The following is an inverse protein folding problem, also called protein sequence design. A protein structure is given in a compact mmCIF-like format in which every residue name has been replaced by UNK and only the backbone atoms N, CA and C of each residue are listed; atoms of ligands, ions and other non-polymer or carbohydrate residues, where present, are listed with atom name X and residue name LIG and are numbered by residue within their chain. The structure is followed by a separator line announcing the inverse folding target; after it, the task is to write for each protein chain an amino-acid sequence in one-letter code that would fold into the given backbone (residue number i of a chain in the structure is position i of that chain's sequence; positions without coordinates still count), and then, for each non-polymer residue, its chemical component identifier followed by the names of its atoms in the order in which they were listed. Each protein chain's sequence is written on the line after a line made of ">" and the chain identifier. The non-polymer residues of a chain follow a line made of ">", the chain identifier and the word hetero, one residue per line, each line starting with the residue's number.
data_IF_988644609920
#
_entry.id   IF_988644609920
#
_cell.length_a   1.000
_cell.length_b   1.000
_cell.length_c   1.000
_cell.angle_alpha   90.00
_cell.angle_beta   90.00
_cell.angle_gamma   90.00
#
_symmetry.space_group_name_H-M   'P 1'
#
loop_
_entity.id
_entity.type
_entity.pdbx_description
1 polymer ?
#
# COMPACT_ATOMS: atom_id res chain seq x y z
N UNK A 1 -14.38 22.42 -7.81
CA UNK A 1 -12.96 22.99 -8.77
C UNK A 1 -12.03 22.59 -9.30
N UNK A 2 -11.39 22.31 -10.48
CA UNK A 2 -9.83 21.95 -10.52
C UNK A 2 -9.27 23.29 -10.21
N UNK A 3 -8.04 23.41 -10.01
CA UNK A 3 -7.07 24.48 -9.40
C UNK A 3 -6.83 24.27 -10.47
N UNK A 4 -5.96 26.05 -11.45
CA UNK A 4 -5.26 25.61 -12.67
C UNK A 4 -4.03 26.52 -12.29
N UNK A 5 -3.04 25.99 -12.72
CA UNK A 5 -1.72 26.45 -11.97
C UNK A 5 -1.13 26.54 -13.09
N UNK A 6 -0.65 28.06 -13.56
CA UNK A 6 -0.20 28.69 -14.27
C UNK A 6 0.58 28.19 -14.88
N UNK A 7 2.34 27.52 -14.37
CA UNK A 7 3.37 26.78 -14.50
C UNK A 7 3.58 25.55 -13.69
N UNK A 8 4.12 24.99 -13.91
CA UNK A 8 4.94 23.61 -12.96
C UNK A 8 5.76 24.53 -11.48
N UNK A 9 6.38 25.76 -12.12
CA UNK A 9 6.81 26.79 -10.68
C UNK A 9 6.03 27.07 -10.33
N UNK A 10 4.99 27.17 -10.87
CA UNK A 10 3.78 28.34 -9.86
C UNK A 10 2.86 26.71 -8.72
N UNK A 11 3.14 26.04 -9.54
CA UNK A 11 2.68 24.34 -8.55
C UNK A 11 3.42 24.30 -7.43
N UNK A 12 4.71 24.38 -8.03
CA UNK A 12 6.00 23.92 -6.80
C UNK A 12 5.99 24.64 -5.39
N UNK A 13 6.02 26.15 -5.98
CA UNK A 13 6.18 27.68 -5.00
C UNK A 13 4.93 27.23 -4.32
N UNK A 14 3.89 27.34 -4.57
CA UNK A 14 2.38 27.22 -3.70
C UNK A 14 2.24 25.73 -3.13
N UNK A 15 2.92 24.62 -3.50
CA UNK A 15 3.00 23.50 -2.86
C UNK A 15 3.60 23.00 -1.44
N UNK A 16 4.96 23.98 -1.88
CA UNK A 16 5.98 24.03 -0.86
C UNK A 16 5.79 25.16 0.32
N UNK A 17 4.61 26.41 -0.17
CA UNK A 17 4.44 27.41 0.86
C UNK A 17 2.95 26.85 1.94
N UNK A 18 2.52 26.04 1.29
CA UNK A 18 1.32 24.76 2.06
C UNK A 18 1.98 23.99 2.97
N UNK A 19 3.19 23.58 2.94
CA UNK A 19 3.69 22.88 3.23
C UNK A 19 4.65 23.26 4.54
N UNK A 20 5.14 24.57 4.38
CA UNK A 20 5.82 25.11 4.97
C UNK A 20 4.50 25.60 6.64
N UNK A 21 3.40 26.25 6.06
CA UNK A 21 2.50 26.47 6.95
C UNK A 21 2.18 25.64 8.11
N UNK A 22 1.87 24.56 7.23
CA UNK A 22 1.63 23.08 7.56
C UNK A 22 2.60 23.01 8.84
N UNK A 23 3.82 22.62 8.83
CA UNK A 23 4.82 22.17 9.12
C UNK A 23 5.23 23.06 10.81
N UNK A 24 4.64 24.81 10.27
CA UNK A 24 4.93 25.61 11.65
C UNK A 24 3.94 26.14 12.16
N UNK A 25 2.75 25.42 11.50
CA UNK A 25 1.48 26.57 12.61
C UNK A 25 0.67 25.15 13.80
N UNK A 26 1.05 23.74 13.28
CA UNK A 26 1.11 22.47 14.08
C UNK A 26 -0.35 21.78 13.37
N UNK A 27 -0.98 22.99 12.15
CA UNK A 27 -2.77 22.45 11.84
C UNK A 27 -2.82 21.55 10.65
N UNK A 28 -1.45 21.27 10.16
CA UNK A 28 -1.66 20.19 8.60
C UNK A 28 -1.82 19.01 9.47
N UNK A 29 -3.37 18.72 8.44
CA UNK A 29 -3.90 17.60 8.36
C UNK A 29 -4.27 16.82 7.19
N UNK A 30 -4.21 15.95 6.48
CA UNK A 30 -4.53 15.42 5.57
C UNK A 30 -5.97 14.80 5.87
N UNK A 31 -7.12 15.27 4.95
CA UNK A 31 -8.05 14.14 5.03
C UNK A 31 -8.28 13.61 3.75
N UNK A 32 -8.57 12.02 3.87
CA UNK A 32 -8.56 11.39 2.69
C UNK A 32 -10.36 10.97 2.36
N UNK A 33 -10.46 11.80 1.16
CA UNK A 33 -12.23 11.23 0.98
C UNK A 33 -12.03 10.79 -0.64
N UNK A 34 -11.41 10.03 -1.04
CA UNK A 34 -10.65 9.33 -2.25
C UNK A 34 -10.64 10.12 -3.55
N UNK A 35 -10.51 11.38 -3.48
CA UNK A 35 -10.50 12.54 -4.62
C UNK A 35 -9.00 13.49 -3.83
N UNK A 36 -8.72 14.25 -4.88
CA UNK A 36 -8.20 15.76 -4.55
C UNK A 36 -6.56 15.17 -3.70
N UNK A 37 -6.49 14.14 -3.50
CA UNK A 37 -4.96 13.93 -2.70
C UNK A 37 -3.64 14.66 -3.87
N UNK A 38 -2.50 15.34 -2.73
CA UNK A 38 -1.90 15.51 -3.56
C UNK A 38 -0.27 15.53 -3.07
N UNK A 39 0.96 15.56 -4.01
CA UNK A 39 2.38 14.99 -3.80
C UNK A 39 2.73 15.80 -2.67
N UNK A 40 2.16 17.23 -1.93
CA UNK A 40 2.48 17.49 -0.78
C UNK A 40 1.80 16.64 0.44
N UNK A 41 0.59 16.40 0.50
CA UNK A 41 0.05 15.22 1.45
C UNK A 41 1.04 13.91 1.49
N UNK A 42 1.39 13.54 0.47
CA UNK A 42 2.12 12.21 0.38
C UNK A 42 3.71 12.80 1.25
N UNK A 43 4.28 13.56 1.00
CA UNK A 43 5.36 14.17 1.59
C UNK A 43 5.04 14.37 3.25
N UNK A 44 4.05 15.22 3.59
CA UNK A 44 3.78 15.92 5.08
C UNK A 44 4.05 14.60 5.43
N UNK A 45 2.97 13.82 4.88
CA UNK A 45 2.55 11.95 5.90
C UNK A 45 4.38 11.72 6.09
N UNK A 46 4.90 11.35 4.61
CA UNK A 46 5.49 10.16 4.96
C UNK A 46 6.89 10.70 5.44
N UNK A 47 7.21 11.99 5.51
CA UNK A 47 8.44 12.73 6.10
C UNK A 47 8.53 13.60 7.19
N UNK A 48 7.31 13.78 8.19
CA UNK A 48 7.01 14.90 8.92
C UNK A 48 6.44 13.95 9.58
N UNK A 49 5.53 12.85 9.68
CA UNK A 49 4.72 12.14 10.46
C UNK A 49 3.03 12.75 10.45
N UNK A 50 3.11 13.56 9.56
CA UNK A 50 1.20 14.21 9.22
C UNK A 50 0.29 13.57 9.95
N UNK A 51 -0.35 14.04 10.31
CA UNK A 51 -1.98 13.09 10.92
C UNK A 51 -2.89 12.84 9.67
N UNK A 52 -3.60 12.00 9.57
CA UNK A 52 -4.38 11.75 8.24
C UNK A 52 -5.88 11.13 9.48
N UNK A 53 -6.58 12.01 8.33
CA UNK A 53 -7.95 11.49 8.70
C UNK A 53 -8.83 11.02 7.40
N UNK A 54 -9.78 9.75 7.65
CA UNK A 54 -10.36 9.60 6.90
C UNK A 54 -11.78 10.46 6.42
N UNK A 55 -12.26 11.19 5.64
CA UNK A 55 -13.00 11.45 5.20
C UNK A 55 -14.87 10.63 5.90
N UNK A 56 -15.57 10.75 6.91
CA UNK A 56 -16.66 10.35 7.40
C UNK A 56 -17.77 9.46 5.97
N UNK A 57 -18.01 10.32 4.86
CA UNK A 57 -19.22 10.25 4.37
C UNK A 57 -18.25 8.79 3.45
N UNK A 58 -17.03 9.09 2.73
CA UNK A 58 -16.15 8.30 2.15
C UNK A 58 -16.08 6.87 3.16
N UNK A 59 -15.72 6.78 4.32
CA UNK A 59 -15.78 5.80 5.33
C UNK A 59 -17.38 4.98 4.99
N UNK A 60 -18.31 6.08 5.09
CA UNK A 60 -19.17 4.89 5.52
C UNK A 60 -20.19 4.71 3.62
N UNK A 61 -19.47 5.14 2.56
CA UNK A 61 -19.47 4.57 1.19
C UNK A 61 -18.68 3.01 1.12
N UNK A 62 -17.48 2.92 1.96
CA UNK A 62 -17.03 2.09 2.04
C UNK A 62 -17.78 1.04 2.53
N UNK A 63 -18.11 1.31 3.55
CA UNK A 63 -19.54 -0.10 4.38
C UNK A 63 -20.53 -0.19 3.39
N UNK A 64 -20.93 0.42 2.89
CA UNK A 64 -22.27 0.21 2.05
C UNK A 64 -22.11 -0.55 0.68
N UNK A 65 -20.65 -0.38 0.14
CA UNK A 65 -20.06 -0.92 -0.82
C UNK A 65 -19.17 -2.68 -0.27
N UNK A 66 -18.76 -2.53 0.67
CA UNK A 66 -18.74 -3.70 1.55
C UNK A 66 -20.21 -4.48 1.90
N UNK A 67 -20.39 -3.82 2.13
CA UNK A 67 -22.20 -4.76 2.71
C UNK A 67 -22.92 -5.51 1.26
N UNK A 68 -22.80 -4.38 0.32
CA UNK A 68 -23.47 -4.95 -1.08
C UNK A 68 -22.69 -6.42 -1.78
N UNK A 69 -21.42 -6.16 -1.64
CA UNK A 69 -20.29 -6.86 -1.92
C UNK A 69 -20.45 -8.43 -1.78
N UNK A 70 -20.69 -8.25 0.42
CA UNK A 70 -20.98 -9.62 0.79
C UNK A 70 -22.49 -10.18 0.26
N UNK A 71 -23.39 -9.70 0.28
CA UNK A 71 -25.00 -9.78 -0.12
C UNK A 71 -24.58 -10.47 -1.50
N UNK A 72 -24.16 -9.93 -2.29
CA UNK A 72 -23.80 -10.13 -3.92
C UNK A 72 -23.38 -11.82 -3.89
N UNK A 73 -22.21 -11.86 -3.12
CA UNK A 73 -21.60 -13.47 -2.68
C UNK A 73 -22.50 -14.30 -2.44
N UNK A 74 -23.12 -13.57 -0.99
CA UNK A 74 -24.55 -14.81 -0.21
C UNK A 74 -25.50 -14.95 -1.07
N UNK A 75 -25.67 -14.35 -2.25
CA UNK A 75 -26.57 -14.61 -3.43
C UNK A 75 -25.99 -15.49 -4.11
N UNK A 76 -24.98 -16.23 -4.45
CA UNK A 76 -24.51 -17.23 -5.03
C UNK A 76 -23.58 -16.94 -6.12
N UNK A 77 -23.66 -15.15 -6.29
CA UNK A 77 -23.15 -14.60 -7.50
C UNK A 77 -21.78 -15.19 -7.61
N UNK A 78 -20.56 -15.28 -8.80
CA UNK A 78 -19.32 -15.71 -9.37
C UNK A 78 -18.41 -14.53 -9.44
N UNK A 79 -17.78 -13.78 -8.86
CA UNK A 79 -16.46 -12.58 -8.44
C UNK A 79 -15.71 -13.05 -8.40
N UNK A 80 -14.69 -12.68 -9.48
CA UNK A 80 -13.18 -12.65 -9.42
C UNK A 80 -12.61 -12.26 -8.36
N UNK A 81 -11.89 -13.06 -7.67
CA UNK A 81 -10.63 -12.64 -7.07
C UNK A 81 -11.27 -12.75 -5.44
N UNK A 82 -12.50 -12.59 -5.44
CA UNK A 82 -13.50 -12.37 -3.81
C UNK A 82 -13.54 -14.05 -3.64
N UNK A 83 -14.60 -14.81 -4.39
CA UNK A 83 -15.11 -16.42 -4.49
C UNK A 83 -14.60 -17.35 -5.58
N UNK A 84 -13.19 -16.92 -5.82
CA UNK A 84 -12.94 -17.39 -7.36
C UNK A 84 -11.20 -16.86 -7.16
N UNK A 85 -10.46 -17.95 -7.70
CA UNK A 85 -8.97 -17.81 -7.51
C UNK A 85 -8.51 -16.37 -7.94
N UNK A 86 -6.95 -16.78 -8.06
CA UNK A 86 -5.87 -15.98 -8.59
C UNK A 86 -5.60 -16.45 -9.88
N UNK A 87 -5.20 -15.46 -11.44
CA UNK A 87 -4.35 -15.90 -12.28
C UNK A 87 -5.03 -17.30 -12.72
N UNK A 88 -3.81 -18.32 -13.05
CA UNK A 88 -4.18 -19.36 -13.43
C UNK A 88 -5.67 -20.05 -12.93
N UNK A 89 -5.80 -19.93 -11.47
CA UNK A 89 -6.72 -20.53 -11.19
C UNK A 89 -7.78 -19.80 -10.72
N UNK A 90 -8.24 -18.94 -11.68
CA UNK A 90 -9.47 -17.97 -12.05
C UNK A 90 -10.81 -19.21 -11.97
N UNK A 91 -10.89 -19.65 -12.77
CA UNK A 91 -12.49 -20.64 -12.92
C UNK A 91 -12.40 -21.69 -11.36
N UNK A 92 -11.62 -21.48 -10.56
CA UNK A 92 -12.02 -22.24 -9.43
C UNK A 92 -12.34 -21.61 -8.43
N UNK A 93 -13.68 -22.14 -8.13
CA UNK A 93 -14.95 -21.82 -7.19
C UNK A 93 -14.60 -21.86 -5.43
N UNK A 94 -14.44 -20.88 -4.90
CA UNK A 94 -14.33 -21.01 -3.22
C UNK A 94 -15.26 -20.79 -2.63
N UNK A 95 -15.42 -21.51 -1.45
CA UNK A 95 -16.66 -21.06 -0.87
C UNK A 95 -16.32 -20.43 0.38
N UNK A 96 -15.17 -20.63 0.85
CA UNK A 96 -14.32 -20.04 2.05
C UNK A 96 -13.49 -18.86 1.57
N UNK A 97 -13.97 -17.50 1.21
CA UNK A 97 -13.69 -16.23 0.97
C UNK A 97 -12.18 -15.61 2.11
N UNK A 98 -12.62 -16.12 3.29
CA UNK A 98 -11.32 -15.34 4.30
C UNK A 98 -10.60 -16.44 4.20
N UNK A 99 -10.52 -17.71 3.99
CA UNK A 99 -9.26 -18.40 4.02
C UNK A 99 -8.27 -18.16 2.58
N UNK A 100 -9.29 -17.82 1.41
CA UNK A 100 -8.79 -17.39 0.15
C UNK A 100 -7.95 -16.37 0.34
N UNK A 101 -8.47 -15.07 1.04
CA UNK A 101 -8.23 -13.96 0.78
C UNK A 101 -6.48 -14.03 1.77
N UNK A 102 -6.51 -14.43 2.82
CA UNK A 102 -5.47 -15.20 3.85
C UNK A 102 -4.48 -15.96 2.93
N UNK A 103 -4.84 -17.06 2.16
CA UNK A 103 -3.61 -17.65 1.10
C UNK A 103 -3.15 -16.70 0.26
N UNK A 104 -4.06 -15.54 -0.51
CA UNK A 104 -3.39 -15.05 -1.43
C UNK A 104 -2.17 -13.79 -0.42
N UNK A 105 -3.00 -13.29 0.66
CA UNK A 105 -1.69 -12.35 1.46
C UNK A 105 -0.58 -12.98 1.90
N UNK A 106 -0.76 -14.50 2.33
CA UNK A 106 0.78 -15.35 2.39
C UNK A 106 1.40 -15.58 1.10
N UNK A 107 1.25 -15.85 -0.06
CA UNK A 107 1.52 -16.06 -1.56
C UNK A 107 2.04 -15.04 -2.13
N UNK A 108 2.05 -13.51 -1.31
CA UNK A 108 2.78 -12.50 -2.00
C UNK A 108 3.30 -12.23 -0.84
N UNK A 109 3.85 -12.30 0.14
CA UNK A 109 5.24 -12.36 0.95
C UNK A 109 6.33 -12.94 0.09
N UNK A 110 7.03 -12.78 -1.29
CA UNK A 110 8.34 -13.37 -1.41
C UNK A 110 9.11 -11.65 -1.18
N UNK A 111 9.19 -10.86 -0.81
CA UNK A 111 10.25 -9.95 -0.64
C UNK A 111 11.47 -9.94 0.00
N UNK A 112 12.58 -10.29 -0.45
CA UNK A 112 13.42 -10.51 -0.08
C UNK A 112 14.27 -9.02 0.76
N UNK A 113 14.12 -9.01 1.96
CA UNK A 113 14.96 -7.83 2.73
C UNK A 113 16.60 -8.13 2.31
N UNK A 114 17.19 -6.82 2.49
CA UNK A 114 18.59 -6.48 3.40
C UNK A 114 18.83 -7.16 4.43
N UNK A 115 19.73 -7.62 4.97
CA UNK A 115 20.54 -8.31 5.94
C UNK A 115 19.79 -7.20 7.07
N UNK A 116 18.77 -7.02 8.09
CA UNK A 116 18.61 -6.53 9.16
C UNK A 116 19.70 -6.07 9.82
N UNK A 117 19.83 -5.39 10.98
CA UNK A 117 20.98 -5.22 12.19
C UNK A 117 19.80 -6.29 13.25
N UNK A 118 18.76 -6.94 13.20
CA UNK A 118 18.59 -8.00 13.78
C UNK A 118 18.47 -9.32 13.07
N UNK A 119 18.73 -9.63 11.72
CA UNK A 119 18.78 -10.93 10.89
C UNK A 119 20.34 -11.41 12.13
N UNK A 120 20.19 -12.87 12.21
CA UNK A 120 21.21 -13.23 13.01
C UNK A 120 22.59 -13.65 12.05
N UNK A 121 23.44 -12.58 12.51
CA UNK A 121 24.60 -12.34 11.81
C UNK A 121 25.50 -13.84 11.66
N UNK A 122 25.96 -14.33 10.54
CA UNK A 122 26.38 -15.52 10.31
C UNK A 122 27.23 -15.62 11.12
N UNK A 123 27.55 -16.81 11.85
CA UNK A 123 28.87 -16.70 12.83
C UNK A 123 29.87 -16.52 11.87
N UNK A 124 30.83 -15.43 12.25
CA UNK A 124 32.53 -15.16 11.68
C UNK A 124 32.92 -16.22 11.57
N UNK A 125 32.62 -17.03 10.47
CA UNK A 125 34.08 -18.12 9.64
C UNK A 125 35.17 -17.60 9.99
N UNK A 126 35.69 -17.69 10.30
CA UNK A 126 37.29 -17.85 10.44
C UNK A 126 37.53 -17.80 9.02
N UNK A 127 37.69 -16.91 7.99
CA UNK A 127 38.11 -17.24 6.51
C UNK A 127 39.27 -18.36 6.28
N UNK A 128 39.43 -19.57 6.11
CA UNK A 128 40.21 -19.91 5.53
C UNK A 128 39.93 -19.74 3.99
N UNK A 129 40.52 -19.48 3.49
CA UNK A 129 40.56 -18.95 2.08
C UNK A 129 40.32 -20.02 1.33
N UNK A 130 39.97 -21.08 1.04
CA UNK A 130 39.45 -22.00 -0.47
C UNK A 130 38.10 -21.39 -1.46
N UNK A 131 39.24 -20.79 -1.90
CA UNK A 131 39.07 -20.43 -3.42
C UNK A 131 38.36 -22.50 -4.17
N UNK A 132 37.34 -22.10 -4.19
CA UNK A 132 36.61 -22.99 -5.26
C UNK A 132 36.74 -22.38 -6.66
N UNK A 133 37.44 -22.60 -7.72
CA UNK A 133 36.96 -22.73 -8.73
C UNK A 133 35.69 -23.36 -9.50
N UNK A 134 35.12 -22.61 -9.96
CA UNK A 134 34.41 -23.42 -10.70
C UNK A 134 34.45 -23.83 -12.31
N UNK A 135 34.90 -24.71 -12.55
CA UNK A 135 35.08 -25.33 -13.91
C UNK A 135 33.54 -25.68 -14.77
N UNK A 136 33.40 -24.88 -15.41
CA UNK A 136 32.68 -25.10 -16.01
C UNK A 136 32.88 -26.00 -17.25
N UNK A 137 32.56 -27.81 -17.60
CA UNK A 137 32.20 -28.29 -18.40
C UNK A 137 31.49 -28.05 -19.24
#
# INVERSE_FOLDING_TARGET
>A
MRRSYESHTSLLVQQWAKLNTWLHDGAGNVVLNGQGLEILDIVFVSRNAGKVFIDQAALQASFNSHNKLMKTVSDGEVIYRVNTGFGGSADTRNNDVLALQRLLTGELRYGVLSPAARDPRPRSQSTSSHSSSFDLA
#
